data_IF_642656222025
#
_entry.id   IF_642656222025
#
_cell.length_a   1.000
_cell.length_b   1.000
_cell.length_c   1.000
_cell.angle_alpha   90.00
_cell.angle_beta   90.00
_cell.angle_gamma   90.00
#
_symmetry.space_group_name_H-M   'P 1'
#
loop_
_entity.id
_entity.type
_entity.pdbx_description
1 polymer ?
#
# COMPACT_ATOMS: atom_id res chain seq x y z
N UNK A 1 -3.34 4.29 22.60
CA UNK A 1 -2.87 4.71 20.96
C UNK A 1 -2.49 2.82 20.59
N UNK A 2 -3.45 2.33 19.44
CA UNK A 2 -3.26 1.04 19.32
C UNK A 2 -1.88 0.59 18.86
N UNK A 3 -1.72 -0.77 19.20
CA UNK A 3 -0.28 -1.46 18.76
C UNK A 3 0.38 -1.03 17.41
N UNK A 4 -0.30 -1.26 16.33
CA UNK A 4 -0.64 -1.36 15.09
C UNK A 4 -0.55 0.21 14.26
N UNK A 5 -0.91 1.17 14.85
CA UNK A 5 -0.74 2.40 14.82
C UNK A 5 0.81 2.90 14.99
N UNK A 6 1.51 2.06 15.51
CA UNK A 6 3.03 2.62 15.23
C UNK A 6 4.05 1.89 14.27
N UNK A 7 3.40 0.87 13.54
CA UNK A 7 3.53 -0.57 12.90
C UNK A 7 4.48 0.67 11.19
N UNK A 8 3.70 1.62 11.13
CA UNK A 8 3.30 2.47 10.08
C UNK A 8 4.56 3.16 9.71
N UNK A 9 5.49 3.63 11.05
CA UNK A 9 6.71 4.41 10.60
C UNK A 9 7.73 3.65 10.31
N UNK A 10 7.88 2.21 10.42
CA UNK A 10 9.27 2.16 10.22
C UNK A 10 9.43 0.72 9.11
N UNK A 11 7.91 0.38 8.05
CA UNK A 11 8.54 -0.78 7.55
C UNK A 11 9.34 -0.26 6.14
N UNK A 12 9.11 0.94 5.78
CA UNK A 12 9.25 1.50 4.19
C UNK A 12 10.36 2.30 4.13
N UNK A 13 11.33 2.11 5.18
CA UNK A 13 12.26 3.29 5.07
C UNK A 13 13.84 2.45 5.19
N UNK A 14 13.85 1.18 4.90
CA UNK A 14 15.35 0.42 4.97
C UNK A 14 15.91 -0.09 3.13
N UNK A 15 14.63 0.70 2.04
CA UNK A 15 15.48 0.05 0.61
C UNK A 15 16.37 0.81 -0.22
N UNK A 16 16.90 2.15 0.19
CA UNK A 16 17.91 3.00 0.27
C UNK A 16 19.20 2.53 0.44
N UNK A 17 20.03 1.30 -0.26
CA UNK A 17 21.40 1.36 -0.45
C UNK A 17 21.99 3.01 -0.24
N UNK A 18 22.78 3.20 0.74
CA UNK A 18 23.51 4.41 1.00
C UNK A 18 24.78 3.65 0.21
N UNK A 19 24.99 4.89 -1.37
CA UNK A 19 26.26 4.78 -1.51
C UNK A 19 25.81 5.05 -3.28
N UNK A 20 25.38 4.13 -4.02
CA UNK A 20 24.87 3.76 -5.18
C UNK A 20 24.14 5.05 -5.69
N UNK A 21 25.03 5.40 -7.53
CA UNK A 21 24.20 6.60 -8.12
C UNK A 21 22.63 6.05 -8.39
N UNK A 22 21.65 7.01 -8.37
CA UNK A 22 20.41 6.72 -8.44
C UNK A 22 20.71 6.11 -10.17
N UNK A 23 19.95 4.90 -10.83
CA UNK A 23 19.45 4.69 -11.83
C UNK A 23 18.85 5.65 -13.18
N UNK A 24 18.38 6.55 -12.29
CA UNK A 24 18.14 7.75 -12.96
C UNK A 24 18.71 9.01 -13.24
N UNK A 25 19.66 9.38 -12.85
CA UNK A 25 20.63 10.60 -12.53
C UNK A 25 21.43 11.00 -13.98
N UNK A 26 21.09 10.21 -14.78
CA UNK A 26 21.82 10.59 -16.36
C UNK A 26 20.81 10.23 -17.48
N UNK A 27 19.31 10.15 -17.12
CA UNK A 27 18.62 10.07 -18.02
C UNK A 27 18.11 11.39 -18.49
N UNK A 28 17.99 11.41 -19.73
CA UNK A 28 17.33 12.21 -20.50
C UNK A 28 16.03 12.50 -20.50
N UNK A 29 15.10 13.49 -20.61
CA UNK A 29 13.85 13.68 -20.09
C UNK A 29 12.89 12.96 -20.86
N UNK A 30 13.64 12.38 -22.28
CA UNK A 30 12.58 11.43 -23.31
C UNK A 30 12.83 10.53 -22.64
N UNK A 31 13.96 9.81 -22.36
CA UNK A 31 14.08 7.99 -21.88
C UNK A 31 13.33 8.37 -20.58
N UNK A 32 13.37 9.37 -19.27
CA UNK A 32 12.50 9.19 -18.37
C UNK A 32 11.29 8.77 -18.30
N UNK A 33 10.47 9.99 -19.65
CA UNK A 33 9.12 9.75 -19.78
C UNK A 33 9.02 8.70 -20.95
N UNK A 34 9.71 7.81 -21.55
CA UNK A 34 9.27 6.52 -22.31
C UNK A 34 9.31 5.45 -21.18
N UNK A 35 10.53 5.30 -20.08
CA UNK A 35 10.48 4.25 -18.87
C UNK A 35 9.13 4.62 -18.45
N UNK A 36 8.72 6.14 -17.75
CA UNK A 36 7.69 5.96 -16.93
C UNK A 36 6.21 5.73 -17.75
N UNK A 37 6.17 5.50 -19.17
CA UNK A 37 5.11 4.46 -20.09
C UNK A 37 5.25 3.06 -20.03
N UNK A 38 6.10 2.59 -19.52
CA UNK A 38 6.10 1.28 -18.84
C UNK A 38 5.03 0.93 -18.11
N UNK A 39 4.51 0.14 -18.48
CA UNK A 39 3.45 -0.47 -17.27
C UNK A 39 3.41 -1.86 -17.14
N UNK A 40 4.05 -3.00 -18.27
CA UNK A 40 3.81 -4.11 -18.19
C UNK A 40 5.23 -4.88 -18.39
N UNK A 41 4.99 -5.84 -17.40
CA UNK A 41 6.68 -6.50 -17.50
C UNK A 41 5.82 -8.55 -17.26
N UNK A 42 6.05 -8.52 -18.53
CA UNK A 42 5.83 -10.35 -18.83
C UNK A 42 4.11 -10.45 -18.53
N UNK A 43 3.44 -10.92 -17.96
CA UNK A 43 2.19 -11.07 -17.48
C UNK A 43 1.49 -10.28 -16.59
N UNK A 44 2.34 -9.34 -15.81
CA UNK A 44 2.42 -8.41 -15.02
C UNK A 44 2.28 -7.11 -15.51
N UNK A 45 1.14 -6.39 -15.02
CA UNK A 45 0.99 -5.21 -15.32
C UNK A 45 0.65 -4.41 -13.81
N UNK A 46 1.67 -3.03 -13.70
CA UNK A 46 1.82 -2.33 -12.81
C UNK A 46 0.39 -1.00 -13.25
N UNK A 47 0.24 -0.85 -12.04
CA UNK A 47 -0.48 0.78 -12.14
C UNK A 47 0.19 1.97 -12.57
N UNK A 48 -0.33 3.31 -12.52
CA UNK A 48 0.41 4.36 -12.79
C UNK A 48 1.28 4.69 -11.67
N UNK A 49 0.59 4.14 -10.62
CA UNK A 49 1.10 4.84 -9.31
C UNK A 49 2.79 4.80 -8.84
N UNK A 50 3.26 3.77 -9.49
CA UNK A 50 4.77 3.76 -9.38
C UNK A 50 5.99 2.71 -10.64
N UNK A 51 6.76 2.98 -10.51
CA UNK A 51 7.58 2.73 -11.38
C UNK A 51 8.90 2.00 -10.80
N UNK A 52 9.30 0.32 -11.59
CA UNK A 52 10.69 0.32 -10.63
C UNK A 52 12.03 1.07 -11.06
N UNK A 53 13.23 0.70 -10.42
CA UNK A 53 14.32 1.49 -11.49
C UNK A 53 14.54 0.75 -12.46
N UNK A 54 15.27 2.02 -13.59
CA UNK A 54 15.71 1.96 -14.78
C UNK A 54 16.49 1.14 -15.39
N UNK A 55 17.11 0.05 -14.24
CA UNK A 55 18.22 -0.94 -14.10
C UNK A 55 17.14 -2.10 -13.75
N UNK A 56 16.13 -2.12 -13.87
CA UNK A 56 15.46 -3.12 -13.35
C UNK A 56 15.73 -3.85 -12.49
N UNK A 57 16.34 -3.14 -11.40
CA UNK A 57 16.96 -4.24 -10.29
C UNK A 57 16.24 -5.06 -9.73
N UNK A 58 15.05 -5.33 -9.71
CA UNK A 58 13.43 -5.54 -9.51
C UNK A 58 12.78 -5.55 -10.36
N UNK A 59 12.24 -7.03 -11.09
CA UNK A 59 11.03 -6.88 -12.14
C UNK A 59 9.73 -7.05 -11.30
N UNK A 60 9.00 -6.56 -11.84
CA UNK A 60 7.94 -6.59 -10.73
C UNK A 60 7.09 -7.93 -11.33
N UNK A 61 6.34 -8.80 -10.61
CA UNK A 61 5.95 -10.05 -10.80
C UNK A 61 4.63 -10.33 -9.78
N UNK A 62 3.82 -10.57 -10.39
CA UNK A 62 2.87 -11.26 -9.15
C UNK A 62 3.26 -12.52 -8.26
N UNK A 63 2.32 -12.30 -6.93
CA UNK A 63 2.85 -13.11 -5.90
C UNK A 63 2.83 -12.41 -4.79
N UNK A 64 2.70 -13.82 -3.41
CA UNK A 64 2.89 -13.42 -2.23
C UNK A 64 3.85 -14.01 -1.59
N UNK A 65 4.63 -13.51 -0.31
CA UNK A 65 5.31 -14.13 0.68
C UNK A 65 4.72 -13.97 1.87
N UNK A 66 5.59 -14.52 2.84
CA UNK A 66 5.69 -14.49 4.05
C UNK A 66 6.78 -13.47 4.29
N UNK A 67 6.18 -12.50 5.70
CA UNK A 67 7.51 -12.21 6.38
C UNK A 67 7.28 -12.14 7.86
N UNK A 68 8.08 -11.02 8.68
CA UNK A 68 7.38 -10.88 9.89
C UNK A 68 7.80 -9.40 10.24
N UNK A 69 7.21 -9.09 10.87
CA UNK A 69 7.26 -7.29 11.50
C UNK A 69 7.84 -8.05 13.26
N UNK A 70 9.03 -6.87 13.30
CA UNK A 70 9.21 -7.16 14.88
C UNK A 70 9.47 -5.72 15.05
N UNK A 71 8.34 -5.41 15.90
CA UNK A 71 8.61 -3.98 16.82
C UNK A 71 9.51 -3.98 18.12
N UNK A 72 10.44 -3.15 17.82
CA UNK A 72 11.23 -2.79 18.64
C UNK A 72 10.95 -2.47 20.21
N UNK A 73 9.93 -1.78 20.37
CA UNK A 73 9.09 -1.32 21.56
C UNK A 73 8.76 -2.35 22.35
N UNK A 74 7.76 -3.39 21.75
CA UNK A 74 7.00 -4.41 22.35
C UNK A 74 8.14 -5.52 22.29
N UNK A 75 8.77 -5.67 21.32
CA UNK A 75 9.69 -7.25 20.92
C UNK A 75 8.76 -7.98 20.87
N UNK A 76 7.77 -7.29 20.13
CA UNK A 76 6.47 -9.08 19.34
C UNK A 76 7.28 -8.68 17.98
N UNK A 77 6.79 -9.99 17.31
CA UNK A 77 6.39 -10.78 16.38
C UNK A 77 5.48 -10.90 15.53
N UNK A 78 5.34 -9.96 14.56
CA UNK A 78 3.98 -10.24 13.77
C UNK A 78 4.32 -10.88 12.73
N UNK A 79 3.43 -11.81 12.52
CA UNK A 79 3.46 -12.66 11.56
C UNK A 79 2.89 -11.60 10.04
N UNK A 80 3.03 -11.42 8.76
CA UNK A 80 2.86 -10.81 7.31
C UNK A 80 2.68 -11.63 6.70
N UNK A 81 1.62 -11.65 5.50
CA UNK A 81 1.78 -11.72 4.32
C UNK A 81 2.09 -10.73 3.58
N UNK A 82 2.97 -9.86 2.09
CA UNK A 82 3.49 -9.64 1.56
C UNK A 82 2.55 -10.04 0.31
N UNK A 83 1.73 -9.09 -0.79
CA UNK A 83 1.40 -9.40 -2.41
C UNK A 83 1.54 -8.75 -2.85
N UNK A 84 1.59 -8.66 -4.32
CA UNK A 84 1.40 -7.95 -5.34
C UNK A 84 0.57 -8.92 -6.62
N UNK A 85 -0.26 -7.67 -6.66
CA UNK A 85 -1.23 -8.15 -7.62
C UNK A 85 -0.99 -7.17 -9.10
N UNK A 86 -1.38 -7.97 -10.10
CA UNK A 86 -1.82 -7.34 -11.46
C UNK A 86 -2.72 -6.26 -11.50
N UNK A 87 -2.77 -5.43 -11.98
CA UNK A 87 -3.58 -3.54 -11.98
C UNK A 87 -4.93 -4.28 -12.54
N UNK A 88 -5.10 -5.13 -13.10
CA UNK A 88 -6.80 -5.71 -13.32
C UNK A 88 -7.14 -6.52 -11.97
N UNK A 89 -6.64 -6.79 -11.20
CA UNK A 89 -6.98 -7.65 -10.31
C UNK A 89 -7.13 -7.36 -8.64
N UNK A 90 -5.84 -5.82 -8.84
CA UNK A 90 -5.49 -5.37 -7.37
C UNK A 90 -6.22 -5.16 -6.47
N UNK A 91 -7.54 -4.15 -6.82
CA UNK A 91 -8.04 -3.43 -6.02
C UNK A 91 -9.63 -4.30 -5.65
N UNK A 92 -9.75 -5.42 -6.36
CA UNK A 92 -10.99 -6.62 -6.44
C UNK A 92 -9.80 -7.58 -5.64
N UNK A 93 -8.71 -7.47 -5.06
CA UNK A 93 -7.65 -8.49 -4.13
C UNK A 93 -7.85 -7.65 -2.80
N UNK A 94 -7.69 -6.42 -2.82
CA UNK A 94 -7.53 -5.43 -1.83
C UNK A 94 -9.06 -5.94 -0.61
N UNK A 95 -10.05 -5.46 -1.75
CA UNK A 95 -11.46 -5.22 -1.43
C UNK A 95 -11.99 -6.74 -0.57
N UNK A 96 -11.24 -7.95 -1.05
CA UNK A 96 -11.80 -9.40 -0.64
C UNK A 96 -11.14 -9.55 0.66
N UNK A 97 -9.64 -9.25 0.66
CA UNK A 97 -8.86 -9.36 2.10
C UNK A 97 -9.09 -8.52 3.13
N UNK A 98 -10.23 -7.68 3.04
CA UNK A 98 -10.98 -6.69 3.93
C UNK A 98 -11.76 -7.97 4.59
N UNK A 99 -12.99 -8.73 3.72
CA UNK A 99 -13.69 -9.52 4.23
C UNK A 99 -13.31 -10.08 5.88
N UNK A 100 -12.29 -10.77 6.43
CA UNK A 100 -11.46 -11.83 7.31
C UNK A 100 -11.15 -10.22 8.70
N UNK A 101 -11.47 -8.72 8.54
CA UNK A 101 -11.26 -8.42 9.55
C UNK A 101 -12.87 -7.77 10.14
N UNK A 102 -13.76 -8.11 9.68
CA UNK A 102 -15.02 -8.52 10.36
C UNK A 102 -16.11 -7.55 9.91
N UNK A 103 -16.86 -7.09 11.11
CA UNK A 103 -18.20 -6.06 10.24
C UNK A 103 -18.02 -4.64 10.77
N UNK A 104 -17.04 -4.14 11.84
CA UNK A 104 -16.54 -3.22 12.19
C UNK A 104 -15.56 -2.62 11.53
N UNK A 105 -14.76 -2.07 11.82
CA UNK A 105 -13.57 -1.51 11.21
C UNK A 105 -12.76 0.00 11.51
N UNK A 106 -11.67 0.04 11.76
CA UNK A 106 -10.48 1.30 11.74
C UNK A 106 -10.28 1.90 10.55
N UNK A 107 -10.15 2.63 10.31
CA UNK A 107 -8.93 3.38 8.68
C UNK A 107 -8.13 4.29 9.17
N UNK A 108 -6.99 3.70 8.72
CA UNK A 108 -6.44 4.68 8.49
C UNK A 108 -5.66 5.05 6.96
N UNK A 109 -5.54 6.69 6.83
CA UNK A 109 -5.54 7.15 5.56
C UNK A 109 -4.19 7.59 5.23
N UNK A 110 -2.96 7.23 4.47
CA UNK A 110 -1.88 7.97 4.63
C UNK A 110 -1.48 8.94 3.51
N UNK A 111 -0.88 9.77 3.47
CA UNK A 111 -0.79 10.68 2.82
C UNK A 111 0.86 11.22 2.37
N UNK A 112 1.59 11.30 0.95
CA UNK A 112 2.90 12.22 0.86
C UNK A 112 2.51 13.46 0.24
N UNK A 113 1.29 13.99 -0.23
CA UNK A 113 0.44 14.87 -1.11
C UNK A 113 1.19 16.12 -0.33
N UNK A 114 1.46 16.42 0.63
CA UNK A 114 2.35 17.89 1.42
C UNK A 114 2.97 17.74 1.03
N UNK A 115 3.89 19.25 0.34
CA UNK A 115 4.70 19.41 -0.54
C UNK A 115 6.02 20.35 0.44
N UNK A 116 5.79 20.44 1.96
CA UNK A 116 6.39 21.27 2.87
C UNK A 116 6.56 19.95 4.11
N UNK A 117 7.21 18.98 4.01
CA UNK A 117 8.16 18.12 4.50
C UNK A 117 8.57 16.78 4.36
N UNK A 118 9.27 16.36 4.47
CA UNK A 118 9.74 14.70 4.33
C UNK A 118 8.66 14.41 5.66
N UNK A 119 7.50 13.50 4.90
CA UNK A 119 6.80 12.46 6.03
C UNK A 119 5.13 12.03 5.54
N UNK A 120 4.89 11.58 5.75
CA UNK A 120 3.57 10.48 5.67
C UNK A 120 2.70 11.47 6.65
N UNK A 121 1.60 11.91 6.13
CA UNK A 121 0.20 12.23 7.55
C UNK A 121 -0.57 11.08 7.70
N UNK A 122 -0.95 10.85 8.83
CA UNK A 122 -1.99 9.71 8.59
C UNK A 122 -3.30 10.22 9.55
N UNK A 123 -3.92 9.78 8.65
CA UNK A 123 -5.54 10.11 9.49
C UNK A 123 -6.32 9.26 9.82
N UNK A 124 -7.44 9.48 10.74
CA UNK A 124 -7.80 8.31 11.34
C UNK A 124 -9.27 8.14 11.55
N UNK A 125 -9.85 7.21 11.40
CA UNK A 125 -11.12 6.91 11.45
C UNK A 125 -11.78 5.75 12.38
N UNK A 126 -12.28 5.61 13.32
CA UNK A 126 -12.65 4.94 14.03
C UNK A 126 -14.06 4.02 13.82
N UNK A 127 -14.38 2.83 14.17
CA UNK A 127 -15.73 2.44 14.01
C UNK A 127 -16.57 2.87 12.61
N UNK A 128 -16.21 2.05 11.73
CA UNK A 128 -17.12 2.41 10.38
C UNK A 128 -17.34 1.02 10.11
N UNK A 129 -18.43 0.60 9.73
CA UNK A 129 -19.40 -0.54 8.94
C UNK A 129 -18.35 -0.53 7.46
N UNK A 130 -17.64 -1.79 7.56
CA UNK A 130 -17.24 -2.71 6.55
C UNK A 130 -18.13 -2.40 5.42
N UNK A 131 -19.02 -2.40 5.00
CA UNK A 131 -19.92 -3.02 3.86
C UNK A 131 -19.85 -1.23 3.18
N UNK A 132 -20.21 0.00 5.02
CA UNK A 132 -20.37 1.58 4.27
C UNK A 132 -18.60 1.55 3.45
N UNK A 133 -17.80 1.43 4.55
CA UNK A 133 -16.40 1.65 4.27
C UNK A 133 -16.29 0.67 2.80
N UNK A 134 -16.33 0.26 2.17
CA UNK A 134 -16.05 -0.79 0.90
C UNK A 134 -17.18 0.29 -0.39
N UNK A 135 -18.28 0.66 0.19
CA UNK A 135 -19.33 1.13 -0.34
C UNK A 135 -18.21 2.61 -0.83
N UNK A 136 -17.29 3.44 -0.24
CA UNK A 136 -16.97 4.82 -0.19
C UNK A 136 -15.65 4.04 -0.85
N UNK A 137 -14.53 2.67 -0.88
CA UNK A 137 -13.26 2.88 -1.40
C UNK A 137 -14.31 2.48 -3.00
N UNK A 138 -14.93 1.90 -3.29
CA UNK A 138 -15.83 1.65 -4.61
C UNK A 138 -15.63 2.72 -6.01
N UNK A 139 -16.01 4.08 -5.10
CA UNK A 139 -15.91 5.44 -5.69
C UNK A 139 -14.42 5.98 -6.35
N UNK A 140 -13.49 5.70 -5.48
CA UNK A 140 -12.44 5.97 -5.25
C UNK A 140 -11.50 4.86 -5.96
N UNK A 141 -11.87 3.65 -6.55
CA UNK A 141 -10.74 2.58 -7.09
C UNK A 141 -9.32 3.52 -8.20
N UNK A 142 -9.77 4.10 -8.62
CA UNK A 142 -8.76 4.92 -9.92
C UNK A 142 -8.01 5.69 -9.40
N UNK A 143 -8.22 6.54 -8.12
CA UNK A 143 -7.35 6.52 -7.05
C UNK A 143 -6.47 6.31 -6.74
N UNK A 144 -7.35 5.28 -6.05
CA UNK A 144 -6.45 4.04 -4.99
C UNK A 144 -5.55 3.68 -5.88
N UNK A 145 -5.52 3.15 -6.73
CA UNK A 145 -4.97 2.00 -7.88
C UNK A 145 -3.59 3.19 -8.53
N UNK A 146 -3.95 4.24 -8.56
CA UNK A 146 -3.04 5.43 -9.46
C UNK A 146 -1.71 6.47 -8.92
N UNK A 147 -2.34 6.62 -7.81
CA UNK A 147 -1.80 7.62 -6.72
C UNK A 147 -0.65 7.05 -6.01
N UNK A 148 0.57 7.03 -5.97
CA UNK A 148 1.88 6.93 -5.35
C UNK A 148 1.98 7.51 -4.19
N UNK A 149 0.73 8.54 -4.06
CA UNK A 149 1.21 9.73 -2.47
C UNK A 149 0.25 9.30 -1.85
N UNK A 150 -0.75 8.15 -1.66
CA UNK A 150 -1.92 7.66 -1.32
C UNK A 150 -1.98 6.06 -0.98
N UNK A 151 -1.61 5.61 0.62
CA UNK A 151 -2.04 4.86 1.57
C UNK A 151 -3.25 4.62 1.66
N UNK A 152 -3.61 3.31 2.20
CA UNK A 152 -4.73 3.06 3.49
C UNK A 152 -4.44 1.74 4.32
N UNK A 153 -5.22 1.82 5.27
CA UNK A 153 -5.33 0.46 6.15
C UNK A 153 -6.30 0.61 6.77
N UNK A 154 -6.70 -1.06 7.10
CA UNK A 154 -8.20 -0.79 7.60
C UNK A 154 -7.28 -2.23 8.36
N UNK A 155 -8.30 -2.14 10.16
CA UNK A 155 -7.63 -2.73 11.19
C UNK A 155 -9.25 -3.25 11.73
N UNK A 156 -9.13 -4.29 12.07
CA UNK A 156 -9.93 -4.88 12.99
C UNK A 156 -10.02 -4.15 14.92
N UNK A 157 -10.98 -3.51 15.06
CA UNK A 157 -10.87 -2.65 16.13
C UNK A 157 -10.42 -3.48 18.00
N UNK A 158 -10.70 -4.62 17.42
CA UNK A 158 -11.12 -6.06 18.79
C UNK A 158 -9.51 -6.92 18.86
N UNK A 159 -9.20 -7.27 17.38
CA UNK A 159 -8.32 -8.25 17.40
C UNK A 159 -7.18 -7.81 16.29
N UNK A 160 -5.67 -8.17 16.73
CA UNK A 160 -4.79 -7.42 15.98
C UNK A 160 -4.56 -7.92 14.76
N UNK A 161 -5.58 -7.49 13.91
CA UNK A 161 -5.70 -8.02 12.25
C UNK A 161 -5.32 -6.95 11.60
N UNK A 162 -4.82 -6.68 10.23
CA UNK A 162 -4.87 -5.41 9.83
C UNK A 162 -4.31 -5.77 8.32
N UNK A 163 -5.19 -4.76 7.18
CA UNK A 163 -4.95 -4.96 6.12
C UNK A 163 -4.52 -3.64 5.50
N UNK A 164 -3.16 -3.59 4.93
CA UNK A 164 -3.05 -2.18 4.13
C UNK A 164 -2.84 -2.23 2.19
N UNK A 165 -3.16 -1.47 1.90
CA UNK A 165 -3.12 -1.12 0.44
C UNK A 165 -2.31 0.14 0.54
N UNK A 166 -0.69 -0.02 0.18
CA UNK A 166 0.33 1.23 0.15
C UNK A 166 0.19 2.22 -0.65
N UNK A 167 1.08 2.87 -0.29
CA UNK A 167 1.74 3.67 -1.48
C UNK A 167 2.12 3.06 -3.13
N UNK A 168 2.77 1.59 -2.64
CA UNK A 168 3.62 1.37 -3.80
C UNK A 168 2.92 0.20 -4.65
N UNK A 169 1.34 0.31 -4.08
CA UNK A 169 0.25 -0.75 -4.51
C UNK A 169 0.71 -2.11 -4.05
N UNK A 170 1.40 -2.43 -2.91
CA UNK A 170 1.35 -3.70 -2.54
C UNK A 170 0.41 -3.99 -1.45
N UNK A 171 -0.45 -4.71 -1.02
CA UNK A 171 -1.17 -5.68 -0.10
C UNK A 171 -0.41 -6.23 0.75
N UNK A 172 -0.99 -5.66 2.14
CA UNK A 172 0.04 -6.21 3.32
C UNK A 172 -0.73 -6.37 4.16
N UNK A 173 -0.93 -7.71 4.67
CA UNK A 173 -2.04 -8.48 5.64
C UNK A 173 -1.05 -8.93 7.07
N UNK A 174 -1.46 -8.34 7.98
CA UNK A 174 -0.69 -8.64 9.53
C UNK A 174 -1.33 -9.21 10.43
N UNK A 175 -1.01 -10.11 10.92
CA UNK A 175 -2.31 -11.26 12.08
C UNK A 175 -1.65 -12.21 13.00
N UNK A 176 -2.14 -12.93 13.49
CA UNK A 176 -1.73 -14.17 14.64
C UNK A 176 -1.89 -15.18 13.44
N UNK A 177 -3.21 -15.03 12.76
CA UNK A 177 -3.73 -16.25 12.28
C UNK A 177 -3.84 -15.39 10.40
N UNK A 178 -2.75 -15.79 9.41
CA UNK A 178 -2.91 -15.45 8.47
C UNK A 178 -3.66 -16.40 7.21
N UNK A 179 -4.19 -17.26 7.57
CA UNK A 179 -4.45 -18.40 7.01
C UNK A 179 -5.96 -17.65 6.18
N UNK A 180 -7.00 -16.79 6.96
CA UNK A 180 -7.95 -16.15 5.99
C UNK A 180 -7.85 -15.35 4.84
N UNK A 181 -6.54 -14.66 4.96
CA UNK A 181 -5.72 -13.68 4.27
C UNK A 181 -5.15 -14.83 3.00
N UNK A 182 -4.38 -15.58 3.30
CA UNK A 182 -4.47 -16.57 2.61
C UNK A 182 -5.07 -17.31 1.44
N UNK A 183 -6.08 -17.50 1.78
CA UNK A 183 -7.22 -18.28 1.47
C UNK A 183 -7.85 -17.39 0.11
N UNK A 184 -8.10 -16.04 0.55
CA UNK A 184 -8.12 -14.92 -0.44
C UNK A 184 -7.02 -15.18 -1.48
N UNK A 185 -5.61 -14.92 -1.12
CA UNK A 185 -4.78 -15.01 -2.31
C UNK A 185 -5.36 -16.07 -3.17
N UNK A 186 -4.93 -17.22 -2.59
CA UNK A 186 -5.59 -18.72 -3.22
C UNK A 186 -6.29 -18.29 -4.33
N UNK A 187 -7.03 -18.01 -3.65
CA UNK A 187 -8.86 -17.82 -4.43
C UNK A 187 -8.72 -17.07 -5.91
N UNK A 188 -7.74 -15.73 -6.02
CA UNK A 188 -7.50 -15.13 -6.64
C UNK A 188 -6.10 -15.06 -7.04
N UNK A 189 -5.80 -16.50 -7.14
CA UNK A 189 -4.72 -17.19 -8.19
C UNK A 189 -3.54 -16.36 -7.74
N UNK A 190 -2.90 -15.93 -6.79
CA UNK A 190 -1.79 -14.80 -6.62
C UNK A 190 -1.15 -16.50 -6.02
N UNK A 191 0.20 -16.27 -6.17
CA UNK A 191 1.05 -17.53 -5.75
C UNK A 191 1.46 -17.56 -4.75
N UNK A 192 2.30 -18.18 -3.63
CA UNK A 192 3.24 -18.03 -2.82
C UNK A 192 4.19 -18.12 -3.51
N UNK A 193 5.34 -17.20 -2.88
CA UNK A 193 6.90 -17.27 -3.31
C UNK A 193 7.64 -16.67 -2.17
N UNK A 194 8.35 -17.20 -1.35
CA UNK A 194 9.66 -16.59 -0.43
C UNK A 194 10.92 -16.20 -1.59
N UNK A 195 10.77 -16.43 -2.33
CA UNK A 195 11.70 -15.35 -3.52
C UNK A 195 11.10 -13.94 -3.78
N UNK A 196 10.10 -13.80 -3.95
CA UNK A 196 9.66 -12.81 -4.23
C UNK A 196 10.15 -11.65 -3.93
N UNK A 197 10.57 -10.90 -4.93
CA UNK A 197 10.97 -9.57 -4.71
C UNK A 197 9.98 -8.50 -4.75
N UNK A 198 9.97 -7.52 -3.68
CA UNK A 198 8.54 -5.82 -4.12
C UNK A 198 9.42 -5.03 -4.60
N UNK A 199 8.99 -4.20 -5.31
CA UNK A 199 9.52 -3.05 -6.02
C UNK A 199 10.27 -2.33 -5.03
N UNK A 200 9.82 -1.87 -3.65
CA UNK A 200 10.10 -1.52 -2.39
C UNK A 200 11.69 -1.80 -2.10
N UNK A 201 12.01 -3.60 -2.30
CA UNK A 201 13.38 -3.56 -2.24
C UNK A 201 14.48 -3.05 -3.38
N UNK A 202 14.01 -2.24 -3.89
CA UNK A 202 15.02 -1.49 -5.00
C UNK A 202 14.49 -0.18 -5.39
N UNK A 203 15.77 0.59 -6.18
CA UNK A 203 15.31 2.21 -6.37
C UNK A 203 14.30 2.02 -6.75
N UNK A 204 12.72 3.37 -6.59
CA UNK A 204 11.67 3.04 -7.97
C UNK A 204 11.42 4.45 -7.87
N UNK A 205 10.16 5.25 -8.87
CA UNK A 205 9.94 6.42 -8.81
C UNK A 205 8.19 6.31 -8.53
N UNK A 206 7.63 7.49 -7.60
CA UNK A 206 6.18 7.32 -7.48
C UNK A 206 5.85 8.23 -8.87
N UNK A 207 4.45 8.26 -9.01
CA UNK A 207 3.63 9.28 -9.59
C UNK A 207 2.61 9.58 -8.78
N UNK A 208 1.72 10.65 -9.25
CA UNK A 208 0.81 11.42 -8.61
C UNK A 208 0.40 12.74 -9.16
N UNK A 209 -0.64 13.07 -9.35
CA UNK A 209 -1.16 14.31 -10.16
C UNK A 209 -2.35 15.25 -8.55
N UNK A 210 -2.23 16.41 -9.20
CA UNK A 210 -2.94 17.21 -8.88
C UNK A 210 -4.75 16.85 -8.42
N UNK A 211 -5.04 16.03 -8.90
CA UNK A 211 -6.85 15.40 -9.40
C UNK A 211 -6.32 14.76 -8.46
N UNK A 212 -5.60 13.55 -7.90
CA UNK A 212 -5.66 12.67 -7.26
C UNK A 212 -5.21 13.63 -5.86
N UNK A 213 -4.71 14.67 -5.59
CA UNK A 213 -4.76 15.26 -4.17
C UNK A 213 -5.54 15.68 -4.02
N UNK A 214 -6.72 16.35 -4.96
CA UNK A 214 -8.42 16.60 -4.46
C UNK A 214 -9.09 15.39 -3.91
N UNK A 215 -9.14 14.11 -5.24
CA UNK A 215 -9.77 12.83 -4.62
C UNK A 215 -9.73 12.30 -3.58
N UNK A 216 -8.43 12.66 -2.67
CA UNK A 216 -7.87 12.17 -1.61
C UNK A 216 -8.48 13.15 -0.50
N UNK A 217 -8.64 14.15 -0.86
CA UNK A 217 -9.54 15.32 0.03
C UNK A 217 -10.82 14.95 0.36
N UNK A 218 -11.27 14.91 -1.31
CA UNK A 218 -12.86 13.68 -1.59
C UNK A 218 -12.67 12.76 -0.44
N UNK A 219 -12.19 11.80 -0.52
CA UNK A 219 -11.88 10.74 0.53
C UNK A 219 -12.20 10.88 1.25
N UNK A 220 -11.27 11.39 2.30
CA UNK A 220 -11.15 12.12 3.74
C UNK A 220 -12.56 12.65 4.15
N UNK A 221 -13.07 13.39 3.54
CA UNK A 221 -14.18 14.17 3.43
C UNK A 221 -15.37 13.00 4.07
N UNK A 222 -15.67 12.12 2.75
CA UNK A 222 -16.60 10.83 3.12
C UNK A 222 -16.46 10.30 4.20
N UNK A 223 -15.07 9.94 4.45
CA UNK A 223 -14.46 9.00 5.86
C UNK A 223 -14.89 9.74 7.26
N UNK A 224 -15.45 11.00 6.75
CA UNK A 224 -15.46 11.84 7.99
C UNK A 224 -14.22 11.98 8.94
N UNK A 225 -13.12 12.00 8.11
CA UNK A 225 -11.48 12.69 8.95
C UNK A 225 -11.78 13.81 8.78
N UNK A 226 -12.24 14.68 8.60
CA UNK A 226 -12.45 16.41 8.40
C UNK A 226 -12.70 17.14 9.76
N UNK A 227 -12.85 16.06 10.61
CA UNK A 227 -13.35 16.90 11.82
C UNK A 227 -12.31 16.95 12.84
N UNK A 228 -11.33 17.45 12.83
CA UNK A 228 -10.45 18.04 13.30
C UNK A 228 -10.92 19.57 14.15
N UNK A 229 -11.01 18.98 15.46
CA UNK A 229 -11.56 20.28 16.63
C UNK A 229 -10.21 20.56 16.45
N UNK A 230 -9.83 21.73 16.07
CA UNK A 230 -8.31 21.99 16.88
C UNK A 230 -8.84 22.77 18.25
N UNK A 231 -8.49 22.30 19.33
CA UNK A 231 -8.74 22.86 20.67
C UNK A 231 -7.65 23.89 20.94
#
# INVERSE_FOLDING_TARGET
MGFLKRIFRNVFRDGAQVGTTSSFSKLSEEDLEAHLRVARYGDFVLTDAVRPSYDLQVVPTQGYRHDEYYDEESHARVPVVMAAATHDRLFETFMDLLDPLGFEVDVVLETSHHREGRGHTDLYREHIDLPVLKSILWDFEEMLLNDGCTGIAVLNPGVPMEVQFDEHKLLIAYGHDLEPFEEVLRERRIRCNDKLKFITEAEHVHSSSDQFAREFEELKMRLGMDCGFEE
#
